data_IF_076827942380
#
_entry.id   IF_076827942380
#
_cell.length_a   1.000
_cell.length_b   1.000
_cell.length_c   1.000
_cell.angle_alpha   90.00
_cell.angle_beta   90.00
_cell.angle_gamma   90.00
#
_symmetry.space_group_name_H-M   'P 1'
#
loop_
_entity.id
_entity.type
_entity.pdbx_description
1 polymer ?
#
# COMPACT_ATOMS: atom_id res chain seq x y z
N UNK A 1 -58.58 -67.94 -26.70
CA UNK A 1 -58.57 -69.48 -26.21
C UNK A 1 -57.47 -69.85 -26.16
N UNK A 2 -57.46 -70.84 -24.83
CA UNK A 2 -55.69 -71.82 -24.60
C UNK A 2 -54.95 -71.59 -23.97
N UNK A 3 -54.68 -71.44 -22.98
CA UNK A 3 -53.33 -71.34 -22.18
C UNK A 3 -52.50 -72.84 -22.46
N UNK A 4 -51.25 -73.26 -21.98
CA UNK A 4 -50.06 -74.15 -21.92
C UNK A 4 -49.18 -73.88 -21.57
N UNK A 5 -48.58 -73.42 -20.59
CA UNK A 5 -48.15 -74.61 -19.26
C UNK A 5 -46.68 -75.19 -20.12
N UNK A 6 -45.28 -75.20 -19.64
CA UNK A 6 -44.67 -76.65 -19.66
C UNK A 6 -43.25 -76.32 -18.84
N UNK A 7 -42.91 -76.51 -17.76
CA UNK A 7 -41.87 -77.07 -17.04
C UNK A 7 -40.83 -76.91 -17.26
N UNK A 8 -39.79 -76.82 -15.90
CA UNK A 8 -38.51 -77.27 -15.22
C UNK A 8 -38.05 -78.23 -15.70
N UNK A 9 -36.31 -77.40 -15.93
CA UNK A 9 -35.25 -78.90 -15.57
C UNK A 9 -33.50 -78.22 -15.86
N UNK A 10 -32.44 -78.25 -14.60
CA UNK A 10 -31.60 -77.72 -15.11
C UNK A 10 -30.52 -78.72 -15.30
N UNK A 11 -29.16 -78.82 -15.83
CA UNK A 11 -28.38 -80.03 -15.14
C UNK A 11 -26.87 -79.03 -14.73
N UNK A 12 -26.36 -79.17 -13.88
CA UNK A 12 -24.94 -79.97 -13.51
C UNK A 12 -23.77 -78.79 -13.32
N UNK A 13 -23.23 -79.22 -12.52
CA UNK A 13 -21.53 -78.52 -12.40
C UNK A 13 -20.32 -78.72 -12.81
N UNK A 14 -19.52 -78.19 -13.25
CA UNK A 14 -18.08 -77.62 -12.53
C UNK A 14 -17.17 -77.58 -13.65
N UNK A 15 -16.19 -76.15 -13.30
CA UNK A 15 -15.23 -76.22 -13.08
C UNK A 15 -14.21 -76.28 -14.33
N UNK A 16 -13.48 -75.26 -15.00
CA UNK A 16 -11.85 -75.80 -15.55
C UNK A 16 -11.21 -74.41 -14.77
N UNK A 17 -10.35 -73.98 -15.09
CA UNK A 17 -9.53 -72.55 -14.31
C UNK A 17 -8.53 -72.18 -15.77
N UNK A 18 -8.46 -70.97 -15.71
CA UNK A 18 -7.50 -70.56 -16.34
C UNK A 18 -7.08 -68.93 -15.17
N UNK A 19 -5.77 -69.16 -15.35
CA UNK A 19 -5.02 -68.51 -14.16
C UNK A 19 -5.30 -66.65 -14.86
N UNK A 20 -4.34 -66.01 -13.85
CA UNK A 20 -4.57 -64.79 -13.50
C UNK A 20 -3.67 -63.43 -14.64
N UNK A 21 -3.76 -62.64 -14.94
CA UNK A 21 -3.16 -61.12 -15.66
C UNK A 21 -3.20 -60.50 -14.72
N UNK A 22 -2.53 -59.89 -13.95
CA UNK A 22 -2.56 -58.66 -13.11
C UNK A 22 -1.93 -57.79 -13.56
N UNK A 23 -1.92 -56.26 -13.46
CA UNK A 23 -1.81 -55.58 -13.44
C UNK A 23 -0.60 -55.19 -14.40
N UNK A 24 -0.31 -53.90 -15.82
CA UNK A 24 -0.49 -52.44 -15.75
C UNK A 24 -1.48 -51.78 -16.58
N UNK A 25 -2.56 -50.90 -16.06
CA UNK A 25 -3.41 -49.95 -16.13
C UNK A 25 -3.32 -49.02 -15.12
N UNK A 26 -3.12 -48.93 -13.91
CA UNK A 26 -3.39 -47.94 -12.90
C UNK A 26 -2.27 -47.10 -12.54
N UNK A 27 -1.41 -46.97 -13.04
CA UNK A 27 -0.04 -45.88 -12.77
C UNK A 27 0.08 -45.49 -13.42
N UNK A 28 0.12 -44.90 -14.94
CA UNK A 28 0.46 -44.17 -15.71
C UNK A 28 -0.75 -43.04 -15.54
N UNK A 29 -1.68 -42.67 -15.19
CA UNK A 29 -2.85 -41.78 -14.46
C UNK A 29 -2.38 -41.14 -13.58
N UNK A 30 -1.88 -41.67 -12.51
CA UNK A 30 -1.69 -40.86 -11.30
C UNK A 30 -0.13 -40.01 -11.27
N UNK A 31 0.79 -40.21 -12.29
CA UNK A 31 2.20 -39.41 -12.67
C UNK A 31 1.81 -38.20 -13.77
N UNK A 32 0.79 -38.50 -14.54
CA UNK A 32 0.36 -37.99 -15.37
C UNK A 32 -0.59 -36.56 -15.02
N UNK A 33 -1.21 -36.87 -13.86
CA UNK A 33 -2.08 -36.16 -13.43
C UNK A 33 -1.27 -35.03 -12.06
N UNK A 34 -0.15 -35.29 -12.16
CA UNK A 34 0.67 -34.99 -11.11
C UNK A 34 1.84 -34.03 -12.00
N UNK A 35 1.94 -34.13 -13.40
CA UNK A 35 3.03 -33.56 -14.43
C UNK A 35 2.54 -32.33 -14.63
N UNK A 36 0.65 -32.30 -14.95
CA UNK A 36 -0.10 -31.17 -15.39
C UNK A 36 -0.20 -29.76 -14.49
N UNK A 37 0.76 -29.73 -13.24
CA UNK A 37 0.81 -28.56 -12.62
C UNK A 37 1.74 -27.98 -12.42
N UNK A 38 2.71 -28.76 -13.39
CA UNK A 38 4.17 -27.64 -13.00
C UNK A 38 4.04 -26.09 -13.32
N UNK A 39 4.09 -25.16 -12.71
CA UNK A 39 3.60 -24.15 -12.94
C UNK A 39 4.38 -23.91 -14.30
N UNK A 40 3.32 -22.47 -14.84
CA UNK A 40 3.58 -21.65 -15.85
C UNK A 40 4.41 -20.64 -15.13
N UNK A 41 5.47 -20.73 -15.05
CA UNK A 41 6.56 -19.69 -14.59
C UNK A 41 6.56 -18.96 -15.04
N UNK A 42 7.25 -17.32 -14.74
CA UNK A 42 7.70 -16.40 -15.81
C UNK A 42 8.15 -16.62 -17.15
N UNK A 43 7.59 -16.29 -18.07
CA UNK A 43 7.72 -16.22 -19.35
C UNK A 43 9.53 -15.48 -19.56
N UNK A 44 9.20 -14.20 -18.62
CA UNK A 44 10.22 -13.20 -18.47
C UNK A 44 10.88 -13.66 -17.76
N UNK A 45 12.72 -13.45 -17.71
CA UNK A 45 13.80 -13.50 -16.82
C UNK A 45 13.86 -11.95 -15.55
N UNK A 46 13.56 -12.23 -14.52
CA UNK A 46 13.68 -11.20 -13.32
C UNK A 46 14.65 -10.34 -13.93
N UNK A 47 13.71 -9.03 -13.76
CA UNK A 47 15.04 -7.41 -14.31
C UNK A 47 15.74 -7.36 -12.99
N UNK A 48 17.08 -6.61 -13.02
CA UNK A 48 17.90 -6.32 -12.38
C UNK A 48 17.31 -5.25 -10.84
N UNK A 49 18.07 -5.52 -10.24
CA UNK A 49 17.53 -4.05 -8.78
C UNK A 49 17.52 -2.88 -9.86
N UNK A 50 16.61 -2.11 -9.46
CA UNK A 50 16.58 -0.44 -10.19
C UNK A 50 17.92 0.18 -9.32
N UNK A 51 18.50 0.99 -10.20
CA UNK A 51 19.74 1.78 -9.46
C UNK A 51 19.00 3.47 -9.83
N UNK A 52 19.82 3.72 -8.62
CA UNK A 52 19.21 5.68 -9.21
C UNK A 52 20.60 6.18 -10.06
N UNK A 53 20.00 6.44 -10.71
CA UNK A 53 20.71 7.66 -11.89
C UNK A 53 21.00 9.08 -11.41
N UNK A 54 19.67 9.65 -11.54
CA UNK A 54 19.50 11.00 -10.91
C UNK A 54 18.35 11.28 -9.85
N UNK A 55 18.49 11.83 -8.51
CA UNK A 55 17.66 12.12 -7.71
C UNK A 55 17.65 13.98 -7.27
N UNK A 56 16.77 14.12 -7.80
CA UNK A 56 16.33 15.67 -7.59
C UNK A 56 15.04 16.06 -7.49
N UNK A 57 14.71 17.20 -7.08
CA UNK A 57 13.05 17.92 -6.41
C UNK A 57 12.25 17.26 -7.26
N UNK A 58 10.98 16.36 -7.26
CA UNK A 58 10.22 15.53 -7.87
C UNK A 58 10.48 15.23 -9.07
N UNK A 59 11.75 14.97 -9.57
CA UNK A 59 11.87 13.46 -9.99
C UNK A 59 12.82 12.75 -9.71
N UNK A 60 12.90 11.29 -10.53
CA UNK A 60 13.77 10.19 -9.79
C UNK A 60 13.88 9.41 -11.25
N UNK A 61 15.28 9.08 -11.72
CA UNK A 61 15.85 8.66 -12.74
C UNK A 61 16.08 7.13 -12.84
N UNK A 62 15.67 5.98 -12.46
CA UNK A 62 16.18 4.54 -12.31
C UNK A 62 16.26 4.05 -13.61
N UNK A 63 17.79 3.14 -13.18
CA UNK A 63 17.54 2.57 -14.66
C UNK A 63 17.90 0.75 -13.68
N UNK A 64 17.87 -0.27 -15.35
CA UNK A 64 18.17 -1.89 -14.17
C UNK A 64 19.07 -2.32 -15.57
N UNK A 65 19.03 -3.86 -14.95
CA UNK A 65 19.11 -4.63 -16.27
C UNK A 65 17.74 -5.31 -16.63
N UNK A 66 17.61 -5.26 -18.42
CA UNK A 66 16.40 -5.45 -18.81
C UNK A 66 16.30 -6.93 -18.67
N UNK A 67 15.20 -7.35 -18.44
CA UNK A 67 14.08 -8.86 -18.78
C UNK A 67 14.50 -9.41 -20.09
N UNK A 68 14.63 -10.78 -20.37
CA UNK A 68 14.83 -11.50 -21.74
C UNK A 68 13.56 -12.78 -21.41
N UNK A 69 13.08 -13.29 -22.99
CA UNK A 69 12.16 -14.57 -22.80
C UNK A 69 12.97 -15.77 -22.19
N UNK A 70 12.35 -16.43 -21.45
CA UNK A 70 12.69 -17.16 -20.69
C UNK A 70 12.39 -18.71 -21.53
N UNK A 71 13.19 -19.35 -22.01
CA UNK A 71 13.31 -20.88 -23.17
C UNK A 71 13.26 -20.02 -24.64
N UNK A 72 13.33 -21.19 -25.60
CA UNK A 72 12.72 -20.89 -26.86
C UNK A 72 11.94 -21.52 -27.63
N UNK A 73 11.30 -21.19 -28.84
CA UNK A 73 11.38 -19.53 -29.17
C UNK A 73 11.62 -18.14 -28.50
N UNK A 74 12.49 -17.51 -28.17
CA UNK A 74 11.61 -16.33 -27.63
C UNK A 74 10.68 -15.44 -28.27
N UNK A 75 9.66 -15.17 -27.36
CA UNK A 75 8.72 -13.65 -28.05
C UNK A 75 9.50 -12.68 -28.84
N UNK A 76 8.34 -12.14 -29.87
CA UNK A 76 8.92 -10.66 -30.12
C UNK A 76 8.42 -9.57 -29.56
N UNK A 77 7.37 -9.93 -28.69
CA UNK A 77 6.30 -8.57 -27.79
C UNK A 77 7.15 -7.64 -27.59
N UNK A 78 6.78 -6.25 -27.44
CA UNK A 78 7.53 -5.74 -26.32
C UNK A 78 6.96 -5.64 -25.01
N UNK A 79 8.42 -5.74 -24.31
CA UNK A 79 8.52 -5.85 -22.77
C UNK A 79 8.56 -4.23 -22.33
N UNK A 80 7.10 -4.26 -21.56
CA UNK A 80 6.94 -2.99 -20.52
C UNK A 80 7.53 -3.74 -19.07
N UNK A 81 7.89 -2.40 -18.41
CA UNK A 81 8.57 -2.55 -17.10
C UNK A 81 7.42 -1.77 -15.66
N UNK A 82 7.24 -2.06 -15.22
CA UNK A 82 6.67 -1.27 -14.13
C UNK A 82 7.52 -0.94 -12.85
N UNK A 83 7.75 -0.03 -12.44
CA UNK A 83 8.22 0.54 -11.41
C UNK A 83 7.17 0.47 -10.20
N UNK A 84 7.48 -0.39 -9.27
CA UNK A 84 6.47 -0.84 -8.20
C UNK A 84 7.41 -0.29 -6.66
N UNK A 85 6.21 0.18 -5.60
CA UNK A 85 6.63 -0.03 -4.34
C UNK A 85 5.37 -1.12 -3.55
N UNK A 86 6.32 -1.77 -2.95
CA UNK A 86 5.25 -3.14 -2.15
C UNK A 86 4.78 -2.05 -0.99
N UNK A 87 3.57 -2.57 -0.88
CA UNK A 87 2.95 -1.98 0.28
C UNK A 87 1.88 -3.13 1.53
N UNK A 88 2.34 -4.03 1.23
CA UNK A 88 1.93 -5.11 1.45
C UNK A 88 2.35 -6.54 1.13
N UNK A 89 1.78 -8.03 1.44
CA UNK A 89 1.85 -8.76 0.57
C UNK A 89 1.20 -8.92 -0.62
N UNK A 90 1.76 -9.17 -1.69
CA UNK A 90 0.92 -9.12 -2.96
C UNK A 90 0.35 -7.57 -3.14
N UNK A 91 0.49 -6.86 -2.59
CA UNK A 91 0.15 -5.57 -2.59
C UNK A 91 0.93 -4.20 -3.22
N UNK A 92 0.85 -3.54 -4.43
CA UNK A 92 2.15 -2.82 -5.36
C UNK A 92 1.20 -1.28 -5.37
N UNK A 93 1.93 -0.16 -5.08
CA UNK A 93 1.61 0.88 -5.93
C UNK A 93 2.83 0.84 -6.85
N UNK A 94 2.41 1.51 -8.31
CA UNK A 94 2.75 1.65 -9.60
C UNK A 94 3.56 3.21 -9.46
N UNK A 95 4.64 3.18 -9.84
CA UNK A 95 4.90 5.25 -9.46
C UNK A 95 5.31 5.35 -11.37
N UNK A 96 5.10 4.53 -12.07
CA UNK A 96 5.34 4.46 -13.40
C UNK A 96 5.78 3.12 -14.48
N UNK A 97 5.55 3.50 -15.79
CA UNK A 97 5.80 2.01 -16.76
C UNK A 97 6.46 2.87 -17.95
N UNK A 98 7.84 1.70 -18.37
CA UNK A 98 8.61 2.28 -19.67
C UNK A 98 8.61 0.84 -20.40
N UNK A 99 9.02 1.23 -21.81
CA UNK A 99 9.71 -0.08 -22.70
C UNK A 99 11.19 -0.11 -22.90
N UNK A 100 12.33 0.86 -22.24
CA UNK A 100 13.44 0.66 -21.92
C UNK A 100 13.55 0.60 -20.70
N UNK A 101 15.03 -0.04 -20.62
CA UNK A 101 15.81 -0.49 -19.06
C UNK A 101 15.97 1.01 -17.99
N UNK A 102 14.47 2.02 -18.68
CA UNK A 102 14.92 3.20 -17.60
C UNK A 102 14.09 4.04 -18.21
N UNK A 103 13.70 4.76 -16.37
CA UNK A 103 12.33 5.71 -16.30
C UNK A 103 12.66 7.12 -15.96
N UNK A 104 12.29 7.89 -16.21
CA UNK A 104 12.48 9.19 -15.33
C UNK A 104 10.83 9.48 -14.93
N UNK A 105 10.76 9.06 -13.52
CA UNK A 105 9.66 9.48 -12.67
C UNK A 105 9.52 11.24 -12.63
N UNK A 106 8.39 11.48 -12.51
CA UNK A 106 7.96 13.06 -12.34
C UNK A 106 6.89 13.26 -10.85
N UNK A 107 7.03 14.29 -10.80
CA UNK A 107 6.25 14.80 -10.08
C UNK A 107 5.64 13.97 -8.35
N UNK A 108 7.12 13.30 -8.20
CA UNK A 108 7.21 12.54 -6.83
C UNK A 108 7.65 13.12 -5.80
N UNK A 109 7.22 13.10 -4.89
CA UNK A 109 6.75 13.72 -3.39
C UNK A 109 7.98 13.62 -2.81
N UNK A 110 8.72 15.33 -2.87
CA UNK A 110 10.39 15.27 -2.40
C UNK A 110 10.67 14.60 -0.97
N UNK A 111 11.76 14.28 -0.96
CA UNK A 111 12.06 13.74 1.18
C UNK A 111 11.68 12.25 1.53
N UNK A 112 10.81 11.57 -0.05
CA UNK A 112 10.03 10.87 0.41
C UNK A 112 10.32 9.33 0.58
N UNK A 113 10.57 8.25 1.61
CA UNK A 113 10.96 7.34 1.65
C UNK A 113 10.40 6.27 0.54
N UNK A 114 10.39 5.28 -0.23
CA UNK A 114 10.56 4.41 -0.95
C UNK A 114 11.36 2.93 -1.19
N UNK A 115 10.68 1.75 -1.02
CA UNK A 115 11.64 0.89 -0.96
C UNK A 115 10.82 0.26 -2.70
N UNK A 116 11.59 0.64 -3.82
CA UNK A 116 10.85 0.41 -5.44
C UNK A 116 11.39 -0.86 -5.85
N UNK A 117 10.63 -1.81 -6.59
CA UNK A 117 11.05 -3.16 -7.38
C UNK A 117 10.89 -2.59 -8.70
N UNK A 118 10.92 -3.78 -9.95
CA UNK A 118 10.81 -3.29 -10.86
C UNK A 118 10.29 -5.06 -11.45
N UNK A 119 9.37 -4.88 -12.29
CA UNK A 119 8.12 -5.95 -12.95
C UNK A 119 8.10 -5.77 -14.17
N UNK A 120 9.00 -6.67 -15.18
CA UNK A 120 8.40 -6.71 -16.70
C UNK A 120 6.97 -7.44 -16.68
N UNK A 121 6.57 -7.13 -17.85
CA UNK A 121 5.32 -7.92 -18.66
C UNK A 121 5.47 -7.39 -19.93
N UNK A 122 4.47 -8.91 -20.85
CA UNK A 122 4.59 -8.60 -22.11
C UNK A 122 3.38 -9.13 -22.36
N UNK A 123 2.79 -9.27 -23.38
CA UNK A 123 1.48 -10.38 -24.14
C UNK A 123 1.98 -11.53 -23.66
N UNK A 124 0.93 -12.29 -22.91
CA UNK A 124 0.98 -13.81 -22.64
C UNK A 124 2.42 -13.73 -21.89
N UNK A 125 2.80 -12.88 -21.03
CA UNK A 125 3.98 -13.52 -20.31
C UNK A 125 4.42 -12.23 -19.08
N UNK A 126 4.46 -13.07 -18.23
CA UNK A 126 5.12 -11.83 -16.82
C UNK A 126 6.50 -12.08 -16.42
N UNK A 127 7.05 -11.57 -15.73
CA UNK A 127 8.63 -12.07 -15.21
C UNK A 127 7.76 -11.83 -13.26
N UNK A 128 8.99 -12.32 -12.55
CA UNK A 128 8.86 -12.46 -11.17
C UNK A 128 9.16 -11.01 -10.90
N UNK A 129 9.07 -10.00 -9.17
CA UNK A 129 10.03 -9.06 -9.03
C UNK A 129 10.90 -8.69 -8.75
N UNK A 130 11.83 -7.53 -9.14
CA UNK A 130 13.40 -7.51 -8.64
C UNK A 130 13.58 -7.98 -7.19
N UNK A 131 14.73 -7.57 -6.85
CA UNK A 131 14.90 -7.23 -5.48
C UNK A 131 14.99 -5.72 -5.45
N UNK A 132 14.28 -5.14 -4.33
CA UNK A 132 14.34 -4.00 -3.40
C UNK A 132 15.20 -2.75 -3.86
N UNK A 133 15.43 -1.74 -3.86
CA UNK A 133 16.34 -0.71 -3.49
C UNK A 133 15.35 0.25 -2.47
N UNK A 134 15.86 0.17 -1.80
CA UNK A 134 15.54 1.48 -0.80
C UNK A 134 16.32 2.87 -1.17
N UNK A 135 15.27 4.00 -1.15
CA UNK A 135 16.12 4.99 -1.43
C UNK A 135 14.85 6.40 -0.77
N UNK A 136 15.72 7.15 -0.39
CA UNK A 136 15.13 8.34 -0.23
C UNK A 136 14.75 9.42 -1.40
N UNK A 137 13.92 10.13 -2.17
CA UNK A 137 13.79 11.22 -3.09
C UNK A 137 14.77 12.27 -2.22
N UNK A 138 14.81 13.39 -3.10
CA UNK A 138 15.79 14.45 -2.93
C UNK A 138 15.01 15.42 -2.20
N UNK A 139 15.16 16.24 -1.45
CA UNK A 139 14.07 17.54 -0.64
C UNK A 139 13.22 18.46 -1.46
N UNK A 140 12.40 18.65 -1.10
CA UNK A 140 12.07 19.45 -1.97
C UNK A 140 12.31 21.08 -1.33
N UNK A 141 11.28 22.02 -1.29
CA UNK A 141 11.65 23.64 -0.13
C UNK A 141 11.41 23.35 1.25
N UNK A 142 10.54 22.52 1.69
CA UNK A 142 10.89 22.30 2.92
C UNK A 142 10.72 20.60 3.65
N UNK A 143 10.42 20.15 4.92
CA UNK A 143 10.51 18.87 5.33
C UNK A 143 10.32 18.87 6.55
N UNK A 144 9.19 17.79 7.15
CA UNK A 144 9.30 18.28 8.47
C UNK A 144 10.18 16.99 9.44
N UNK A 145 10.33 17.72 10.14
CA UNK A 145 11.11 16.43 11.45
C UNK A 145 10.11 15.94 12.17
N UNK A 146 10.27 14.87 13.41
CA UNK A 146 9.57 14.52 14.04
C UNK A 146 10.36 13.68 15.22
N UNK A 147 9.28 13.61 16.29
CA UNK A 147 9.89 13.18 17.27
C UNK A 147 8.74 12.90 18.29
N UNK A 148 8.39 12.03 18.81
CA UNK A 148 7.43 10.85 19.05
C UNK A 148 7.57 11.16 20.86
N UNK A 149 7.08 11.94 21.76
CA UNK A 149 7.36 11.50 23.12
C UNK A 149 6.24 10.72 23.78
N UNK A 150 5.56 9.89 23.14
CA UNK A 150 5.06 8.84 23.47
C UNK A 150 5.31 7.39 23.29
N UNK A 151 6.03 6.88 24.47
CA UNK A 151 6.65 5.53 24.27
C UNK A 151 5.26 3.82 24.72
N UNK A 152 4.24 4.38 24.26
CA UNK A 152 3.14 3.64 25.12
C UNK A 152 2.46 4.44 23.36
N UNK A 153 2.36 3.07 22.35
CA UNK A 153 1.67 2.96 21.01
C UNK A 153 -0.23 2.73 21.57
N UNK A 154 -0.50 3.04 22.51
CA UNK A 154 -1.22 2.44 23.22
C UNK A 154 -2.28 3.54 24.17
N UNK A 155 -2.59 4.74 24.17
CA UNK A 155 -2.70 5.37 25.66
C UNK A 155 -4.28 6.15 25.15
N UNK A 156 -4.75 7.24 25.82
CA UNK A 156 -5.71 8.03 25.86
C UNK A 156 -5.47 9.83 24.83
N UNK A 157 -3.82 9.39 24.39
CA UNK A 157 -3.61 10.74 24.04
C UNK A 157 -2.06 10.23 22.55
N UNK A 158 -2.12 11.43 21.68
CA UNK A 158 -1.24 11.12 20.37
C UNK A 158 -0.17 11.88 20.58
N UNK A 159 1.18 11.72 21.21
CA UNK A 159 1.95 13.09 21.39
C UNK A 159 3.16 12.77 20.93
N UNK A 160 3.11 14.22 20.30
CA UNK A 160 4.61 13.94 19.41
C UNK A 160 5.10 15.86 19.12
N UNK A 161 6.01 16.01 19.05
CA UNK A 161 6.59 17.40 18.42
C UNK A 161 7.25 17.62 17.31
N UNK A 162 6.62 18.36 16.60
CA UNK A 162 6.87 18.30 14.88
C UNK A 162 7.82 19.39 14.74
N UNK A 163 8.36 20.05 13.74
CA UNK A 163 9.13 21.19 13.13
C UNK A 163 9.28 20.98 11.54
N UNK A 164 8.86 22.00 10.92
CA UNK A 164 9.13 22.37 9.45
C UNK A 164 10.65 23.21 9.28
N UNK A 165 11.21 22.45 8.70
CA UNK A 165 12.65 23.22 8.27
C UNK A 165 12.27 23.23 6.56
N UNK A 166 13.42 24.43 6.81
CA UNK A 166 13.36 25.31 5.46
C UNK A 166 14.82 24.47 4.83
N UNK A 167 14.33 23.69 3.45
CA UNK A 167 15.55 22.89 2.64
C UNK A 167 15.63 23.67 1.34
N UNK A 168 14.88 24.67 0.85
CA UNK A 168 15.44 25.24 -0.15
C UNK A 168 16.50 26.46 0.06
N UNK A 169 16.73 27.29 -0.89
CA UNK A 169 17.46 28.08 -1.08
C UNK A 169 16.88 29.49 -1.01
N UNK A 170 15.79 29.62 -0.72
CA UNK A 170 15.10 30.84 -0.50
C UNK A 170 14.33 30.91 1.01
N UNK A 171 14.21 32.30 1.30
CA UNK A 171 13.38 31.89 2.41
C UNK A 171 11.57 31.29 2.25
N UNK A 172 11.33 31.16 3.14
CA UNK A 172 10.12 30.13 3.08
C UNK A 172 9.13 30.90 4.05
N UNK A 173 8.14 31.52 3.50
CA UNK A 173 6.87 32.08 4.23
C UNK A 173 6.00 31.08 4.84
N UNK A 174 5.69 31.17 6.50
CA UNK A 174 5.17 29.88 6.72
C UNK A 174 3.26 30.02 6.60
N UNK A 175 3.37 31.12 6.40
CA UNK A 175 1.80 31.07 5.63
C UNK A 175 1.29 30.38 4.07
N UNK A 176 2.36 29.91 3.45
CA UNK A 176 2.12 29.00 2.41
C UNK A 176 2.19 27.71 2.61
N UNK A 177 2.24 26.78 3.97
CA UNK A 177 3.03 26.02 4.23
C UNK A 177 1.79 25.00 4.62
N UNK A 178 1.21 24.17 5.02
CA UNK A 178 0.17 23.25 5.00
C UNK A 178 0.78 21.70 5.76
N UNK A 179 0.83 21.29 6.68
CA UNK A 179 1.25 20.22 7.33
C UNK A 179 0.20 19.52 7.79
N UNK A 180 -0.10 17.91 7.41
CA UNK A 180 -0.81 17.11 7.11
C UNK A 180 0.08 15.94 8.42
N UNK A 181 -0.57 15.34 9.39
CA UNK A 181 -0.28 14.38 10.22
C UNK A 181 -1.41 13.75 9.55
N UNK A 182 -1.21 12.06 8.90
CA UNK A 182 -2.56 11.37 8.76
C UNK A 182 -2.83 10.30 9.81
N UNK A 183 -3.89 9.79 9.84
CA UNK A 183 -4.43 8.94 11.03
C UNK A 183 -5.09 8.31 10.82
N UNK A 184 -5.79 7.19 11.65
CA UNK A 184 -6.89 6.37 11.22
C UNK A 184 -8.16 6.57 12.41
N UNK A 185 -9.04 6.62 12.07
CA UNK A 185 -10.24 7.41 13.00
C UNK A 185 -10.47 5.31 13.60
N UNK A 186 -10.43 4.88 14.74
CA UNK A 186 -10.43 3.56 14.95
C UNK A 186 -11.66 3.47 15.34
N UNK A 187 -12.75 2.66 15.35
CA UNK A 187 -14.54 2.32 15.33
C UNK A 187 -15.37 3.92 14.69
N UNK A 188 -14.11 4.68 14.14
CA UNK A 188 -15.19 5.24 13.08
C UNK A 188 -15.75 6.46 13.79
N UNK A 189 -15.07 6.62 14.99
CA UNK A 189 -15.19 8.38 15.75
C UNK A 189 -14.26 8.93 15.41
N UNK A 190 -14.84 9.93 14.29
CA UNK A 190 -14.27 10.81 13.73
C UNK A 190 -13.98 12.05 14.61
N UNK A 191 -14.09 12.29 15.87
CA UNK A 191 -14.40 13.20 16.88
C UNK A 191 -12.70 13.44 17.59
N UNK A 192 -11.98 14.37 17.49
CA UNK A 192 -10.75 14.15 18.04
C UNK A 192 -10.66 15.98 18.61
N UNK A 193 -9.99 16.31 19.84
CA UNK A 193 -9.75 17.46 20.59
C UNK A 193 -7.82 17.53 19.89
N UNK A 194 -7.73 18.88 19.08
CA UNK A 194 -6.58 18.98 18.79
C UNK A 194 -5.58 20.17 19.57
N UNK A 195 -4.96 19.62 20.07
CA UNK A 195 -4.36 20.84 20.97
C UNK A 195 -2.63 21.17 20.71
N UNK A 196 -2.30 22.35 20.63
CA UNK A 196 -1.04 23.06 20.55
C UNK A 196 -1.03 23.01 22.58
N UNK A 197 0.78 22.42 22.99
CA UNK A 197 0.82 22.52 24.39
C UNK A 197 1.68 23.56 24.47
N UNK A 198 2.60 23.40 23.04
CA UNK A 198 4.13 24.62 23.37
C UNK A 198 4.61 24.59 22.11
N UNK A 199 4.73 26.18 21.47
CA UNK A 199 5.16 26.12 19.98
C UNK A 199 6.41 27.15 19.62
N UNK A 200 7.30 27.26 19.65
CA UNK A 200 8.66 28.17 19.55
C UNK A 200 7.62 29.27 19.09
N UNK A 201 7.06 29.38 18.09
CA UNK A 201 6.04 30.05 17.12
C UNK A 201 5.08 31.23 17.77
N UNK A 202 5.00 30.44 18.91
CA UNK A 202 3.43 30.48 19.40
C UNK A 202 2.52 29.85 19.09
N UNK A 203 1.58 29.01 20.12
CA UNK A 203 0.53 28.15 19.44
C UNK A 203 -0.42 28.70 19.10
N UNK A 204 -0.77 30.46 19.18
CA UNK A 204 -1.62 31.22 19.02
C UNK A 204 -1.04 30.89 17.00
N UNK A 205 -0.14 31.00 16.67
CA UNK A 205 0.03 30.82 15.49
C UNK A 205 -0.14 29.55 14.64
N UNK A 206 -0.07 28.36 15.25
CA UNK A 206 -0.67 27.40 14.79
C UNK A 206 -1.95 26.59 14.40
N UNK A 207 -2.27 27.15 13.58
CA UNK A 207 -4.03 26.55 13.37
C UNK A 207 -4.23 24.97 13.16
N UNK A 208 -5.07 24.18 13.82
CA UNK A 208 -5.48 22.83 13.60
C UNK A 208 -6.61 22.40 13.13
N UNK A 209 -6.83 22.01 12.24
CA UNK A 209 -8.04 21.35 11.33
C UNK A 209 -8.06 19.70 11.23
N UNK A 210 -8.96 19.36 11.61
CA UNK A 210 -9.62 17.66 11.35
C UNK A 210 -10.13 17.65 10.35
N UNK A 211 -9.40 16.59 9.49
CA UNK A 211 -10.32 16.05 8.01
C UNK A 211 -10.49 14.89 8.07
N UNK A 212 -11.71 14.24 7.80
CA UNK A 212 -11.99 12.57 7.39
C UNK A 212 -12.52 12.63 6.28
N UNK A 213 -12.59 10.90 5.67
CA UNK A 213 -12.76 10.80 4.78
C UNK A 213 -13.65 9.49 4.71
N UNK A 214 -15.17 9.19 4.49
CA UNK A 214 -16.11 8.38 4.92
C UNK A 214 -16.07 7.29 3.63
N UNK A 215 -15.68 6.29 3.54
CA UNK A 215 -15.67 5.40 2.53
C UNK A 215 -16.91 5.35 1.61
N UNK A 216 -16.97 5.71 0.12
CA UNK A 216 -18.20 5.47 -0.60
C UNK A 216 -19.16 4.47 -0.52
N UNK A 217 -20.43 4.49 -0.51
CA UNK A 217 -21.76 4.10 0.03
C UNK A 217 -21.38 2.98 -1.15
N UNK A 218 -21.69 1.53 -0.99
CA UNK A 218 -22.04 0.75 -2.48
C UNK A 218 -22.98 0.51 -3.30
N UNK A 219 -22.32 0.55 -4.85
CA UNK A 219 -23.32 0.85 -5.61
C UNK A 219 -24.82 0.34 -5.48
N UNK A 220 -26.01 1.46 -6.00
CA UNK A 220 -27.39 0.55 -5.89
C UNK A 220 -27.21 -0.84 -6.69
N UNK A 221 -27.97 -1.54 -6.47
CA UNK A 221 -28.22 -2.93 -7.24
C UNK A 221 -29.01 -2.57 -8.28
N UNK A 222 -28.21 -3.48 -9.53
CA UNK A 222 -28.14 -3.61 -10.70
C UNK A 222 -30.05 -3.18 -10.89
N UNK A 223 -30.97 -2.57 -12.07
CA UNK A 223 -32.28 -2.51 -12.49
C UNK A 223 -32.62 -3.68 -12.72
N UNK A 224 -33.90 -4.25 -11.77
CA UNK A 224 -34.39 -5.60 -12.22
C UNK A 224 -33.83 -6.73 -11.41
N UNK A 225 -33.02 -6.12 -10.12
CA UNK A 225 -32.81 -7.32 -9.31
C UNK A 225 -34.18 -7.54 -8.20
N UNK A 226 -34.64 -8.59 -7.88
CA UNK A 226 -35.84 -8.50 -7.01
C UNK A 226 -35.21 -8.30 -5.34
N UNK A 227 -36.30 -7.09 -4.87
CA UNK A 227 -35.38 -6.85 -3.73
C UNK A 227 -35.23 -8.50 -2.61
N UNK A 228 -34.21 -8.99 -2.31
CA UNK A 228 -34.12 -9.66 -1.49
C UNK A 228 -34.08 -8.73 -0.34
N UNK A 229 -34.98 -9.09 0.75
CA UNK A 229 -35.00 -8.72 2.24
C UNK A 229 -34.07 -8.20 2.73
N UNK A 230 -33.39 -7.58 3.01
CA UNK A 230 -32.39 -7.12 3.43
C UNK A 230 -33.04 -6.52 4.85
N UNK A 231 -32.79 -7.19 6.35
CA UNK A 231 -33.76 -7.15 7.22
C UNK A 231 -32.90 -6.09 8.10
N UNK A 232 -32.64 -5.39 7.21
CA UNK A 232 -31.97 -3.96 8.60
C UNK A 232 -31.70 -3.41 7.70
N UNK A 233 -32.07 -1.27 8.26
CA UNK A 233 -31.26 -0.37 7.80
C UNK A 233 -30.22 -0.64 7.55
N UNK A 234 -29.04 -0.83 6.69
CA UNK A 234 -27.52 -0.85 6.81
C UNK A 234 -27.25 0.58 6.76
N UNK A 235 -27.21 1.33 8.20
CA UNK A 235 -26.65 2.21 8.23
C UNK A 235 -25.01 2.05 7.26
N UNK A 236 -24.62 3.20 6.57
CA UNK A 236 -23.08 3.05 6.01
C UNK A 236 -22.61 4.45 6.28
N UNK A 237 -21.04 4.42 6.87
CA UNK A 237 -20.14 3.26 6.76
C UNK A 237 -20.89 2.73 8.28
N UNK A 238 -20.62 1.08 8.13
CA UNK A 238 -21.16 0.17 8.99
C UNK A 238 -20.09 0.88 10.62
N UNK A 239 -21.66 0.52 11.73
CA UNK A 239 -20.81 1.44 12.44
C UNK A 239 -19.33 0.59 13.20
N UNK A 240 -18.57 1.25 13.56
CA UNK A 240 -17.11 0.64 13.73
C UNK A 240 -15.58 0.71 12.90
N UNK A 241 -16.31 1.06 11.07
CA UNK A 241 -15.65 1.08 10.21
C UNK A 241 -14.47 2.03 10.61
N UNK A 242 -13.11 1.80 10.36
CA UNK A 242 -12.23 2.70 10.82
C UNK A 242 -12.49 3.74 9.28
N UNK A 243 -12.13 5.31 9.74
CA UNK A 243 -12.45 6.20 8.82
C UNK A 243 -10.86 7.01 8.49
N UNK A 244 -10.34 7.01 7.33
CA UNK A 244 -9.25 7.71 7.44
C UNK A 244 -9.45 9.49 7.44
N UNK A 245 -8.30 9.88 7.96
CA UNK A 245 -8.50 11.26 7.74
C UNK A 245 -6.99 12.03 8.42
N UNK A 246 -6.74 13.07 8.23
CA UNK A 246 -5.58 13.83 8.91
C UNK A 246 -6.00 15.01 9.93
N UNK A 247 -5.13 15.31 10.88
CA UNK A 247 -4.51 16.99 11.46
C UNK A 247 -3.88 17.90 10.65
N UNK A 248 -4.54 18.57 9.97
CA UNK A 248 -4.02 19.71 8.89
C UNK A 248 -3.25 20.93 10.14
N UNK A 249 -1.77 21.19 9.74
CA UNK A 249 -1.30 22.46 10.59
C UNK A 249 -1.65 23.32 9.35
N UNK A 250 -1.64 24.61 9.54
CA UNK A 250 -1.52 26.04 9.14
C UNK A 250 -1.20 26.90 9.84
N UNK A 251 -0.06 27.86 9.93
CA UNK A 251 0.22 28.75 10.02
C UNK A 251 -0.26 30.24 9.40
N UNK A 252 0.06 31.58 10.85
CA UNK A 252 -0.38 32.48 10.69
C UNK A 252 0.68 33.72 10.43
N UNK A 253 1.40 33.42 10.41
CA UNK A 253 3.12 33.82 10.15
C UNK A 253 4.42 33.50 10.47
N UNK A 254 5.28 33.73 10.37
CA UNK A 254 6.77 33.80 10.29
C UNK A 254 7.30 33.33 9.05
N UNK A 255 8.68 33.60 8.98
CA UNK A 255 9.82 33.63 7.82
C UNK A 255 10.94 32.59 8.61
N UNK A 256 10.94 31.35 7.60
CA UNK A 256 12.13 30.74 8.00
C UNK A 256 13.52 30.86 6.79
N UNK A 257 14.52 31.58 6.74
CA UNK A 257 16.10 31.36 6.18
C UNK A 257 15.75 29.98 5.62
N UNK A 258 16.40 29.89 4.37
CA UNK A 258 17.27 28.78 3.92
C UNK A 258 18.00 27.86 5.51
N UNK A 259 18.01 26.58 5.59
CA UNK A 259 18.63 25.78 6.57
C UNK A 259 17.78 26.16 8.32
N UNK A 260 16.91 26.95 8.47
CA UNK A 260 16.66 27.19 9.24
C UNK A 260 15.28 26.57 9.80
N UNK A 261 14.39 26.35 11.22
CA UNK A 261 13.22 25.89 11.39
C UNK A 261 12.52 26.59 12.42
N UNK A 262 11.23 25.95 11.95
CA UNK A 262 10.06 26.34 12.75
C UNK A 262 10.29 26.68 14.47
N UNK A 263 11.35 25.67 15.21
CA UNK A 263 11.46 25.25 15.63
C UNK A 263 10.61 24.12 16.61
N UNK A 264 10.78 23.24 17.64
CA UNK A 264 9.40 22.55 18.55
C UNK A 264 7.85 23.27 17.73
N UNK A 265 7.08 22.19 17.73
CA UNK A 265 5.71 22.52 17.66
C UNK A 265 5.38 21.08 18.56
N UNK A 266 5.06 21.31 20.01
CA UNK A 266 4.29 20.06 20.34
C UNK A 266 2.63 19.62 20.45
N UNK A 267 2.44 19.25 20.21
CA UNK A 267 1.15 18.36 19.29
C UNK A 267 0.36 17.13 20.36
N UNK A 268 -0.98 17.59 20.84
CA UNK A 268 -1.88 16.68 21.45
C UNK A 268 -3.22 16.75 20.38
N UNK A 269 -3.23 15.22 20.57
CA UNK A 269 -4.40 14.83 20.00
C UNK A 269 -5.58 13.26 21.12
N UNK A 270 -6.59 13.74 21.46
CA UNK A 270 -7.44 13.02 22.41
C UNK A 270 -8.56 12.75 21.88
N UNK A 271 -9.53 11.90 21.99
CA UNK A 271 -10.86 12.14 22.07
C UNK A 271 -10.98 12.47 23.00
N UNK A 272 -12.51 13.14 23.13
CA UNK A 272 -13.30 14.70 23.91
C UNK A 272 -13.73 12.98 25.50
N UNK A 273 -14.38 11.85 25.37
CA UNK A 273 -13.59 11.34 26.24
C UNK A 273 -12.63 10.31 27.23
N UNK A 274 -11.39 10.70 26.79
CA UNK A 274 -9.98 10.42 27.07
C UNK A 274 -10.45 8.41 26.76
N UNK A 275 -10.77 7.90 25.68
CA UNK A 275 -10.49 6.59 25.74
C UNK A 275 -9.61 6.45 24.64
N UNK A 276 -8.99 4.97 24.89
CA UNK A 276 -7.68 4.99 24.51
C UNK A 276 -7.87 4.62 22.89
N UNK A 277 -6.44 5.22 22.42
CA UNK A 277 -6.32 5.09 21.01
C UNK A 277 -5.22 3.90 20.73
N UNK A 278 -5.31 3.35 19.17
CA UNK A 278 -4.14 2.98 19.09
C UNK A 278 -3.46 3.41 17.87
N UNK A 279 -2.14 3.68 17.75
CA UNK A 279 -1.38 4.76 17.48
C UNK A 279 -0.61 3.86 15.92
N UNK A 280 -0.48 2.38 16.32
CA UNK A 280 0.35 1.55 15.30
C UNK A 280 -0.11 1.89 13.71
N UNK A 281 -1.79 2.05 13.51
CA UNK A 281 -2.09 1.85 12.18
C UNK A 281 -2.32 3.43 11.79
N UNK A 282 -2.06 4.72 12.29
CA UNK A 282 -1.73 6.01 11.78
C UNK A 282 -0.72 6.19 11.04
N UNK A 283 -0.60 6.60 9.76
CA UNK A 283 -0.24 6.61 8.55
C UNK A 283 1.46 7.16 9.24
N UNK A 284 1.04 8.33 9.73
CA UNK A 284 2.06 9.56 10.33
C UNK A 284 2.81 8.61 11.41
N UNK A 285 2.37 7.73 12.30
CA UNK A 285 2.62 7.56 13.53
C UNK A 285 4.24 6.70 13.45
N UNK A 286 5.37 7.02 14.06
CA UNK A 286 6.40 5.89 14.13
C UNK A 286 6.82 5.86 15.57
N UNK A 287 7.30 4.88 15.85
CA UNK A 287 7.30 4.57 17.44
C UNK A 287 8.44 5.53 18.08
N UNK A 288 8.60 5.73 19.26
CA UNK A 288 9.80 6.69 19.59
C UNK A 288 10.80 5.77 20.57
N UNK A 289 12.00 7.09 19.66
CA UNK A 289 13.24 6.56 19.44
C UNK A 289 13.87 7.55 20.51
N UNK A 290 13.56 8.47 21.02
CA UNK A 290 13.79 9.73 21.59
C UNK A 290 15.06 10.52 21.11
N UNK A 291 14.47 10.32 20.11
CA UNK A 291 15.67 11.34 18.71
C UNK A 291 14.67 11.80 17.71
N UNK A 292 14.57 13.17 17.23
CA UNK A 292 13.96 13.54 16.47
C UNK A 292 14.73 12.61 14.78
N UNK A 293 14.05 12.34 14.19
CA UNK A 293 13.57 11.95 12.58
C UNK A 293 13.01 12.65 11.30
N UNK A 294 13.46 12.31 10.39
CA UNK A 294 12.42 12.80 9.00
C UNK A 294 11.46 11.72 8.67
N UNK A 295 10.22 12.10 9.30
CA UNK A 295 9.31 11.63 8.67
C UNK A 295 8.19 11.49 7.62
N UNK A 296 8.75 10.83 6.66
CA UNK A 296 7.90 11.29 5.16
C UNK A 296 6.65 10.67 4.85
N UNK A 297 6.42 10.16 6.05
CA UNK A 297 4.57 9.68 6.37
C UNK A 297 3.73 10.94 6.55
N UNK A 298 4.35 12.03 7.60
CA UNK A 298 4.07 13.37 7.02
C UNK A 298 4.03 14.01 6.29
N UNK A 299 3.00 14.67 5.13
CA UNK A 299 3.06 15.78 4.20
C UNK A 299 3.13 16.77 4.60
N UNK A 300 3.91 17.51 3.68
CA UNK A 300 4.06 18.85 3.14
C UNK A 300 3.80 19.63 1.71
N UNK A 301 2.77 20.27 2.20
CA UNK A 301 3.11 21.46 1.02
C UNK A 301 3.50 22.71 1.29
N UNK A 302 3.71 23.27 0.25
CA UNK A 302 4.37 24.94 0.17
C UNK A 302 3.42 25.27 -1.03
N UNK A 303 2.59 26.18 -1.13
CA UNK A 303 2.04 27.12 -2.08
C UNK A 303 1.16 25.99 -2.90
N UNK A 304 0.88 24.85 -2.27
CA UNK A 304 -0.38 24.29 -2.56
C UNK A 304 0.49 22.73 -2.92
N UNK A 305 1.95 22.66 -3.39
CA UNK A 305 2.18 21.64 -4.52
C UNK A 305 2.95 20.80 -3.10
N UNK A 306 2.82 19.54 -3.17
CA UNK A 306 3.49 18.87 -2.06
C UNK A 306 5.28 18.70 -2.42
N UNK A 307 6.09 19.19 -1.13
CA UNK A 307 7.28 19.79 -0.98
C UNK A 307 8.15 18.58 -0.08
N UNK A 308 7.13 18.07 0.36
CA UNK A 308 7.66 16.44 1.60
C UNK A 308 6.98 15.55 1.71
N UNK A 309 6.94 14.27 1.43
CA UNK A 309 6.24 12.98 2.39
C UNK A 309 5.46 12.35 1.45
N UNK A 310 5.06 11.13 1.27
CA UNK A 310 3.71 10.60 1.37
C UNK A 310 3.17 9.73 1.98
N UNK A 311 1.79 9.84 2.60
CA UNK A 311 0.97 8.90 3.25
C UNK A 311 1.68 7.39 3.83
N UNK A 312 1.90 7.23 2.24
CA UNK A 312 2.24 5.65 1.83
C UNK A 312 4.06 5.30 2.35
N UNK A 313 4.51 6.30 2.75
CA UNK A 313 5.99 5.94 2.75
C UNK A 313 6.55 4.92 3.62
N UNK A 314 7.41 4.20 3.26
CA UNK A 314 7.84 3.13 3.76
C UNK A 314 9.19 2.38 2.85
#
# INVERSE_FOLDING_TARGET
>A
MHRRSSTNRMPVMRARRVTAAAAVAGLLSLLAVTAARAADGPALTTPGAPVVVANEPHQLTLAWTPSTWVGEPGGTEPITYEVLVPLGPNTYRGLGSTQTPSITLAALPPGTEYQVAIQAHTIGGYSDTSATTDLRTAYGRAKVSYLNLDWAPTDNQVHFVAQVVNTGAQPLDLRTVRMDYHLTFEGGNTSLVTECDWAALGCDRVQRQLFFYLPPAPPPPPPGSSPTPVPTATRYPVPGTPVPGHVRLTFTGGTLAPGESSGPIQLRFHRQNWTAVDERDDPSWRAATGVWADNSRITLDVDGVREFGDQYAG
#
